data_IF_083106152947
#
_entry.id   IF_083106152947
#
_cell.length_a   1.000
_cell.length_b   1.000
_cell.length_c   1.000
_cell.angle_alpha   90.00
_cell.angle_beta   90.00
_cell.angle_gamma   90.00
#
_symmetry.space_group_name_H-M   'P 1'
#
loop_
_entity.id
_entity.type
_entity.pdbx_description
1 polymer ?
#
# COMPACT_ATOMS: atom_id res chain seq x y z
N UNK A 1 7.85 -1.32 18.44
CA UNK A 1 8.73 -2.00 17.54
C UNK A 1 7.66 -2.40 16.12
N UNK A 2 6.69 -3.36 16.77
CA UNK A 2 5.45 -3.87 15.38
C UNK A 2 5.70 -2.59 14.39
N UNK A 3 5.40 -1.98 14.39
CA UNK A 3 5.51 -0.62 12.97
C UNK A 3 6.37 -0.48 12.44
N UNK A 4 8.07 -0.93 12.69
CA UNK A 4 9.27 -1.19 11.96
C UNK A 4 9.42 -2.45 11.51
N UNK A 5 8.74 -3.60 12.12
CA UNK A 5 8.62 -4.97 11.77
C UNK A 5 7.60 -5.16 10.01
N UNK A 6 6.66 -4.55 10.77
CA UNK A 6 5.46 -4.74 9.34
C UNK A 6 5.70 -3.93 8.57
N UNK A 7 6.20 -2.76 8.10
CA UNK A 7 6.62 -2.30 7.47
C UNK A 7 7.96 -2.52 5.87
N UNK A 8 8.40 -3.24 6.82
CA UNK A 8 9.38 -3.87 5.16
C UNK A 8 8.79 -5.06 5.20
N UNK A 9 8.32 -5.85 6.23
CA UNK A 9 7.23 -6.99 5.98
C UNK A 9 6.18 -6.82 4.74
N UNK A 10 5.37 -6.19 4.59
CA UNK A 10 4.60 -5.66 3.75
C UNK A 10 5.01 -5.00 2.75
N UNK A 11 6.20 -4.52 2.42
CA UNK A 11 6.86 -4.26 1.40
C UNK A 11 7.81 -5.39 0.69
N UNK A 12 8.32 -6.52 1.18
CA UNK A 12 8.59 -7.76 1.05
C UNK A 12 7.88 -8.37 0.16
N UNK A 13 6.86 -8.59 0.89
CA UNK A 13 5.47 -9.09 0.20
C UNK A 13 5.30 -8.53 -1.14
N UNK A 14 5.07 -7.14 -0.93
CA UNK A 14 4.24 -6.65 -2.26
C UNK A 14 5.50 -6.70 -3.28
N UNK A 15 6.50 -6.90 -2.88
CA UNK A 15 7.76 -7.11 -3.97
C UNK A 15 7.65 -8.72 -4.64
N UNK A 16 7.73 -9.25 -4.08
CA UNK A 16 7.33 -10.80 -4.15
C UNK A 16 6.54 -11.12 -4.97
N UNK A 17 5.72 -10.50 -4.39
CA UNK A 17 4.19 -10.56 -5.72
C UNK A 17 4.34 -10.45 -7.43
N UNK A 18 4.89 -9.42 -7.28
CA UNK A 18 5.50 -8.69 -8.58
C UNK A 18 6.19 -9.54 -9.11
N UNK A 19 7.58 -10.19 -8.25
CA UNK A 19 8.59 -10.27 -8.81
C UNK A 19 8.09 -12.91 -9.41
N UNK A 20 7.01 -12.48 -8.29
CA UNK A 20 6.43 -14.15 -8.29
C UNK A 20 5.37 -14.74 -9.07
N UNK A 21 4.55 -13.71 -8.98
CA UNK A 21 3.09 -13.69 -8.89
C UNK A 21 2.31 -12.78 -9.73
N UNK A 22 3.85 -12.65 -11.33
CA UNK A 22 2.78 -11.39 -12.26
C UNK A 22 1.63 -12.02 -12.80
N UNK A 23 1.65 -12.93 -13.44
CA UNK A 23 0.59 -13.46 -14.41
C UNK A 23 -0.76 -13.54 -13.58
N UNK A 24 -1.12 -14.02 -12.24
CA UNK A 24 -1.66 -13.71 -11.39
C UNK A 24 -2.44 -12.78 -11.29
N UNK A 25 -1.57 -11.63 -11.04
CA UNK A 25 -1.97 -10.04 -10.76
C UNK A 25 -2.33 -9.10 -11.50
N UNK A 26 -2.30 -9.88 -13.52
CA UNK A 26 -2.56 -9.32 -14.54
C UNK A 26 -4.06 -9.80 -14.15
N UNK A 27 -4.01 -10.91 -14.05
CA UNK A 27 -5.24 -11.32 -14.29
C UNK A 27 -6.46 -10.93 -12.95
N UNK A 28 -6.00 -10.18 -11.84
CA UNK A 28 -6.68 -10.05 -10.91
C UNK A 28 -6.42 -8.21 -11.43
N UNK A 29 -6.19 -7.96 -12.17
CA UNK A 29 -6.15 -6.41 -12.91
C UNK A 29 -7.35 -6.48 -13.39
N UNK A 30 -7.38 -7.48 -14.27
CA UNK A 30 -8.65 -7.39 -15.47
C UNK A 30 -9.70 -7.69 -15.03
N UNK A 31 -9.67 -8.08 -14.25
CA UNK A 31 -11.23 -8.78 -13.56
C UNK A 31 -12.10 -8.16 -12.55
N UNK A 32 -10.81 -7.82 -11.57
CA UNK A 32 -11.04 -7.36 -10.10
C UNK A 32 -11.24 -5.36 -10.08
N UNK A 33 -9.84 -5.09 -10.64
CA UNK A 33 -9.25 -3.99 -10.14
C UNK A 33 -8.40 -3.50 -10.87
N UNK A 34 -8.27 -2.29 -11.65
CA UNK A 34 -7.23 -2.31 -12.81
C UNK A 34 -6.45 -1.21 -12.60
N UNK A 35 -6.02 -1.02 -11.49
CA UNK A 35 -5.45 -0.73 -10.05
C UNK A 35 -4.61 -1.06 -9.03
N UNK A 36 -4.89 -2.01 -9.06
CA UNK A 36 -4.04 -3.06 -8.48
C UNK A 36 -2.84 -3.15 -8.83
N UNK A 37 -2.19 -3.41 -10.08
CA UNK A 37 -0.59 -3.62 -10.15
C UNK A 37 -0.61 -2.13 -10.05
N UNK A 38 -0.44 -0.56 -10.00
CA UNK A 38 0.07 0.06 -10.10
C UNK A 38 -0.07 0.88 -8.06
N UNK A 39 -1.14 0.14 -7.31
CA UNK A 39 -0.98 0.08 -6.20
C UNK A 39 -0.01 -0.72 -4.98
N UNK A 40 -0.06 -2.07 -5.65
CA UNK A 40 1.47 -2.74 -5.49
C UNK A 40 2.61 -2.09 -5.52
N UNK A 41 2.91 -1.16 -6.80
CA UNK A 41 3.64 -0.85 -7.42
C UNK A 41 4.38 0.00 -6.15
N UNK A 42 3.50 1.36 -6.09
CA UNK A 42 3.54 1.90 -4.88
C UNK A 42 4.04 1.53 -3.59
N UNK A 43 3.24 0.57 -3.10
CA UNK A 43 3.47 0.12 -1.68
C UNK A 43 4.97 -0.23 -2.09
N UNK A 44 5.32 -0.96 -3.10
CA UNK A 44 6.61 -1.54 -3.05
C UNK A 44 7.72 -0.50 -2.84
N UNK A 45 7.32 1.07 -3.96
CA UNK A 45 7.99 1.91 -3.82
C UNK A 45 8.22 2.85 -3.54
N UNK A 46 7.40 3.09 -2.39
CA UNK A 46 7.72 4.67 -1.18
C UNK A 46 7.15 4.23 0.23
N UNK A 47 7.72 5.05 0.77
CA UNK A 47 7.98 4.50 2.79
C UNK A 47 6.48 4.95 3.02
N UNK A 48 5.66 4.00 3.69
CA UNK A 48 4.93 4.35 4.64
C UNK A 48 5.00 5.53 5.69
N UNK A 49 4.11 7.17 5.27
CA UNK A 49 4.34 7.83 6.31
C UNK A 49 3.52 7.37 7.60
N UNK A 50 4.26 7.57 9.07
CA UNK A 50 3.69 6.98 9.94
C UNK A 50 2.93 8.63 10.81
N UNK A 51 1.70 9.05 11.18
CA UNK A 51 1.30 9.90 11.40
C UNK A 51 0.57 9.57 13.15
N UNK A 52 0.53 10.73 13.61
CA UNK A 52 -0.24 10.11 15.01
C UNK A 52 -1.34 11.03 14.80
N UNK A 53 -2.53 10.08 15.84
CA UNK A 53 -4.10 10.43 15.50
C UNK A 53 -4.25 11.94 15.62
N UNK A 54 -3.58 12.32 16.78
CA UNK A 54 -4.02 13.93 17.26
C UNK A 54 -3.24 14.53 15.93
N UNK A 55 -2.60 14.93 14.88
CA UNK A 55 -2.20 15.33 14.37
C UNK A 55 -2.96 15.19 12.38
N UNK A 56 -4.02 14.00 12.80
CA UNK A 56 -4.51 13.71 11.51
C UNK A 56 -6.34 14.57 11.55
N UNK A 57 -6.55 14.52 12.81
CA UNK A 57 -7.68 15.05 13.48
C UNK A 57 -7.92 16.42 12.51
N UNK A 58 -7.25 17.57 12.85
CA UNK A 58 -7.47 18.51 11.98
C UNK A 58 -7.18 18.87 10.61
N UNK A 59 -6.65 17.47 9.87
CA UNK A 59 -6.84 17.28 8.33
C UNK A 59 -8.17 16.76 7.91
N UNK A 60 -8.70 15.63 8.56
CA UNK A 60 -10.32 14.82 8.67
C UNK A 60 -11.04 16.22 8.59
N UNK A 61 -11.33 17.19 9.75
CA UNK A 61 -11.85 18.02 9.99
C UNK A 61 -12.11 19.10 8.68
N UNK A 62 -10.94 19.35 8.18
CA UNK A 62 -10.73 20.40 6.85
C UNK A 62 -11.34 19.60 5.84
N UNK A 63 -11.28 18.46 5.01
CA UNK A 63 -12.09 17.89 4.32
C UNK A 63 -13.05 17.49 4.08
N UNK A 64 -14.36 17.76 5.44
CA UNK A 64 -15.30 17.55 5.17
C UNK A 64 -16.27 18.66 5.37
N UNK A 65 -15.92 19.89 5.05
CA UNK A 65 -16.18 21.16 4.43
C UNK A 65 -16.24 21.11 3.34
#
# INVERSE_FOLDING_TARGET
DDMNCAEPYVRFLCQWLLDYCYDDMEFMTKFIDKTVLQRLEMVAKFKLHRVTYTRQLPFLRKQRK
#
